data_IF_216517312968
#
_entry.id   IF_216517312968
#
_cell.length_a   1.000
_cell.length_b   1.000
_cell.length_c   1.000
_cell.angle_alpha   90.00
_cell.angle_beta   90.00
_cell.angle_gamma   90.00
#
_symmetry.space_group_name_H-M   'P 1'
#
loop_
_entity.id
_entity.type
_entity.pdbx_description
1 polymer ?
#
# COMPACT_ATOMS: atom_id res chain seq x y z
N UNK A 1 2.95 3.64 15.70
CA UNK A 1 4.79 4.16 16.00
C UNK A 1 4.94 5.94 16.61
N UNK A 2 5.01 5.81 17.31
CA UNK A 2 5.05 7.81 17.35
C UNK A 2 6.55 7.99 16.49
N UNK A 3 6.30 9.36 16.31
CA UNK A 3 7.21 9.89 15.13
C UNK A 3 8.76 10.13 15.47
N UNK A 4 9.31 9.60 16.99
CA UNK A 4 10.28 9.65 17.55
C UNK A 4 11.06 8.24 17.20
N UNK A 5 9.90 7.32 16.86
CA UNK A 5 10.50 5.74 16.36
C UNK A 5 10.41 5.38 14.97
N UNK A 6 9.65 6.54 14.30
CA UNK A 6 9.94 6.69 12.78
C UNK A 6 11.07 6.83 12.31
N UNK A 7 11.70 8.32 13.08
CA UNK A 7 12.84 8.70 12.95
C UNK A 7 14.29 7.87 13.52
N UNK A 8 14.17 7.44 14.17
CA UNK A 8 15.19 6.05 15.14
C UNK A 8 15.47 5.11 13.94
N UNK A 9 14.13 4.82 13.31
CA UNK A 9 14.18 3.56 12.46
C UNK A 9 14.87 4.01 10.75
N UNK A 10 14.58 5.60 10.22
CA UNK A 10 14.99 5.88 8.96
C UNK A 10 16.19 6.53 9.58
N UNK A 11 16.83 6.79 10.60
CA UNK A 11 18.39 6.64 10.61
C UNK A 11 19.22 6.12 10.64
N UNK A 12 19.10 4.96 10.92
CA UNK A 12 19.59 3.19 10.01
C UNK A 12 20.28 3.48 8.46
N UNK A 13 18.76 3.65 8.14
CA UNK A 13 18.97 4.05 6.71
C UNK A 13 19.81 4.83 6.06
N UNK A 14 19.73 6.37 6.55
CA UNK A 14 20.31 7.46 6.38
C UNK A 14 22.13 7.25 6.39
N UNK A 15 22.58 6.65 7.93
CA UNK A 15 24.03 6.34 8.33
C UNK A 15 24.19 5.11 6.99
N UNK A 16 23.70 4.46 6.45
CA UNK A 16 23.94 3.18 6.25
C UNK A 16 24.22 3.72 4.35
N UNK A 17 23.41 4.67 4.01
CA UNK A 17 23.42 4.66 2.69
C UNK A 17 25.20 5.47 2.99
N UNK A 18 26.12 4.88 1.27
CA UNK A 18 27.58 5.38 1.12
C UNK A 18 27.11 6.49 -0.04
N UNK A 19 25.84 7.01 -0.78
CA UNK A 19 25.05 8.32 -1.40
C UNK A 19 26.21 7.85 -2.58
N UNK A 20 26.48 6.50 -2.73
CA UNK A 20 27.20 6.41 -4.30
C UNK A 20 26.65 6.62 -5.53
N UNK A 21 24.94 6.54 -5.35
CA UNK A 21 24.51 6.73 -6.23
C UNK A 21 23.89 5.34 -7.92
N UNK A 22 24.49 4.33 -7.77
CA UNK A 22 23.83 3.35 -8.60
C UNK A 22 22.49 3.26 -8.46
N UNK A 23 21.53 3.52 -7.35
CA UNK A 23 20.60 3.07 -7.11
C UNK A 23 19.77 4.37 -8.50
N UNK A 24 20.20 5.26 -8.69
CA UNK A 24 19.54 6.16 -9.41
C UNK A 24 19.29 5.85 -11.28
N UNK A 25 20.38 4.92 -11.43
CA UNK A 25 20.42 4.17 -12.81
C UNK A 25 19.28 3.29 -12.93
N UNK A 26 19.01 2.93 -11.92
CA UNK A 26 17.70 1.58 -12.49
C UNK A 26 16.48 2.31 -12.44
N UNK A 27 16.25 3.65 -11.57
CA UNK A 27 15.24 4.73 -11.60
C UNK A 27 14.28 4.75 -12.50
N UNK A 28 13.00 4.35 -13.22
CA UNK A 28 12.41 4.29 -14.26
C UNK A 28 12.03 6.00 -13.61
N UNK A 29 11.39 6.57 -12.47
CA UNK A 29 10.96 7.71 -12.13
C UNK A 29 11.98 8.82 -12.64
N UNK A 30 13.15 8.65 -12.48
CA UNK A 30 14.21 9.47 -12.67
C UNK A 30 14.33 9.68 -14.07
N UNK A 31 14.22 8.89 -14.73
CA UNK A 31 14.38 9.08 -16.34
C UNK A 31 13.63 10.02 -16.75
N UNK A 32 12.13 9.66 -16.48
CA UNK A 32 10.99 10.55 -16.98
C UNK A 32 10.46 12.27 -16.57
N UNK A 33 11.74 12.19 -15.01
CA UNK A 33 11.60 13.57 -14.49
C UNK A 33 12.82 14.67 -14.99
N UNK A 34 13.02 14.46 -15.74
CA UNK A 34 14.44 15.49 -16.29
C UNK A 34 15.75 15.29 -15.48
N UNK A 35 15.80 14.18 -15.45
CA UNK A 35 17.19 13.71 -14.16
C UNK A 35 17.03 14.75 -12.94
N UNK A 36 15.76 15.25 -12.22
CA UNK A 36 16.12 16.03 -11.37
C UNK A 36 16.15 15.32 -10.15
N UNK A 37 17.12 15.52 -9.52
CA UNK A 37 17.58 14.72 -8.50
C UNK A 37 17.12 14.52 -7.25
N UNK A 38 16.05 15.41 -6.89
CA UNK A 38 15.03 14.99 -6.11
C UNK A 38 13.66 13.90 -6.11
N UNK A 39 13.79 14.03 -7.32
CA UNK A 39 13.11 12.55 -8.33
C UNK A 39 14.33 11.21 -7.81
N UNK A 40 15.24 11.47 -7.82
CA UNK A 40 15.87 10.30 -7.52
C UNK A 40 15.61 9.49 -6.25
N UNK A 41 15.97 7.97 -6.15
CA UNK A 41 16.69 6.94 -4.67
C UNK A 41 17.23 7.83 -3.90
N UNK A 42 18.50 7.96 -4.17
CA UNK A 42 19.36 8.49 -3.41
C UNK A 42 19.17 10.33 -3.15
N UNK A 43 18.50 11.19 -3.76
CA UNK A 43 17.41 12.18 -3.72
C UNK A 43 16.72 12.15 -2.46
N UNK A 44 16.03 11.18 -2.72
CA UNK A 44 14.84 10.94 -1.74
C UNK A 44 15.43 10.42 -0.11
N UNK A 45 16.74 9.89 -0.27
CA UNK A 45 17.60 9.99 1.26
C UNK A 45 17.83 11.15 1.79
N UNK A 46 18.42 12.33 0.52
CA UNK A 46 19.09 13.18 1.34
C UNK A 46 18.34 13.98 1.68
N UNK A 47 16.80 13.71 1.06
CA UNK A 47 15.76 14.84 1.22
C UNK A 47 15.39 14.26 2.85
N UNK A 48 15.05 12.89 2.99
CA UNK A 48 14.47 12.60 4.41
C UNK A 48 15.92 12.79 5.44
N UNK A 49 17.47 12.28 5.33
CA UNK A 49 18.47 13.13 5.98
C UNK A 49 18.46 14.54 6.06
N UNK A 50 17.95 15.55 5.26
CA UNK A 50 17.86 16.84 5.62
C UNK A 50 16.52 16.81 6.69
N UNK A 51 15.55 16.30 6.36
CA UNK A 51 14.14 16.05 7.30
C UNK A 51 14.71 15.81 8.69
N UNK A 52 15.64 14.56 8.92
CA UNK A 52 15.72 13.97 10.23
C UNK A 52 17.35 14.86 10.74
N UNK A 53 17.84 15.90 10.12
CA UNK A 53 18.71 16.94 10.84
C UNK A 53 18.40 17.89 10.85
N UNK A 54 16.92 18.69 11.05
CA UNK A 54 15.91 19.21 11.24
C UNK A 54 16.40 20.49 9.95
N UNK A 55 17.53 20.64 8.94
CA UNK A 55 17.74 21.27 8.01
C UNK A 55 16.30 21.33 6.70
N UNK A 56 15.39 20.49 6.79
CA UNK A 56 14.33 20.77 5.82
C UNK A 56 13.08 20.83 7.04
N UNK A 57 12.20 21.26 6.89
CA UNK A 57 10.72 21.34 7.46
C UNK A 57 10.00 20.49 6.54
N UNK A 58 8.92 19.92 7.01
CA UNK A 58 7.64 19.09 6.90
C UNK A 58 6.92 19.99 5.53
N UNK A 59 6.41 19.67 4.56
CA UNK A 59 5.80 20.54 3.38
C UNK A 59 5.41 19.44 2.14
N UNK A 60 4.59 20.21 1.39
CA UNK A 60 4.37 19.32 0.59
C UNK A 60 4.91 19.00 -0.68
N UNK A 61 6.16 19.66 -1.12
CA UNK A 61 6.89 19.40 -1.61
C UNK A 61 7.46 18.12 -1.53
N UNK A 62 7.73 18.64 -0.30
CA UNK A 62 8.64 16.90 0.43
C UNK A 62 7.80 15.81 0.08
N UNK A 63 6.51 16.11 0.45
CA UNK A 63 5.45 15.03 0.19
C UNK A 63 5.68 14.17 -1.12
N UNK A 64 5.31 14.94 -2.20
CA UNK A 64 5.71 15.09 -3.44
C UNK A 64 6.70 14.15 -3.98
N UNK A 65 7.66 14.58 -3.77
CA UNK A 65 9.06 13.73 -4.04
C UNK A 65 9.15 12.16 -3.11
N UNK A 66 8.68 11.89 -2.09
CA UNK A 66 8.40 10.73 -1.37
C UNK A 66 7.31 10.21 -1.84
N UNK A 67 6.25 9.95 -2.38
CA UNK A 67 5.48 9.25 -3.54
C UNK A 67 5.50 8.73 -4.02
N UNK A 68 7.18 8.28 -4.30
CA UNK A 68 7.46 7.22 -5.17
C UNK A 68 6.56 5.95 -5.49
N UNK A 69 6.92 5.32 -6.80
CA UNK A 69 6.35 4.23 -7.05
C UNK A 69 6.01 2.90 -6.49
N UNK A 70 7.50 2.88 -5.57
CA UNK A 70 8.01 1.98 -4.50
C UNK A 70 8.17 0.30 -5.61
N UNK A 71 8.76 0.54 -6.98
CA UNK A 71 8.90 -0.38 -7.56
C UNK A 71 10.12 -1.21 -6.99
N UNK A 72 10.55 -1.05 -6.10
CA UNK A 72 11.75 -1.71 -5.33
C UNK A 72 13.22 -1.81 -5.92
N UNK A 73 13.37 -1.50 -7.61
CA UNK A 73 14.29 -1.39 -8.49
C UNK A 73 15.83 -0.81 -7.74
N UNK A 74 15.17 0.05 -6.84
CA UNK A 74 16.57 0.67 -6.33
C UNK A 74 17.31 0.19 -5.16
N UNK A 75 16.35 -1.01 -4.21
CA UNK A 75 16.70 -1.56 -3.45
C UNK A 75 17.28 -2.66 -3.68
N UNK A 76 16.84 -3.47 -4.99
CA UNK A 76 17.62 -4.73 -5.41
C UNK A 76 19.38 -3.96 -6.06
N UNK A 77 19.07 -2.80 -6.89
CA UNK A 77 20.11 -2.36 -7.16
C UNK A 77 21.10 -2.03 -5.93
N UNK A 78 20.85 -1.59 -4.22
CA UNK A 78 21.64 -0.82 -3.28
C UNK A 78 23.06 -1.93 -3.21
N UNK A 79 24.27 -1.36 -3.30
CA UNK A 79 25.31 -1.94 -2.91
C UNK A 79 25.73 -2.54 -1.30
N UNK A 80 25.00 -1.10 -0.47
CA UNK A 80 24.23 -1.55 0.96
C UNK A 80 23.53 -2.64 1.17
N UNK A 81 22.68 -3.14 0.70
CA UNK A 81 21.30 -3.92 0.90
C UNK A 81 20.71 -2.77 1.33
N UNK A 82 20.05 -1.92 1.29
CA UNK A 82 19.61 -0.97 1.91
C UNK A 82 17.65 -1.13 1.07
N UNK A 83 16.74 -1.63 1.97
CA UNK A 83 15.30 -1.69 1.82
C UNK A 83 14.81 0.04 1.89
N UNK A 84 15.41 0.50 0.61
CA UNK A 84 14.89 2.08 0.00
C UNK A 84 13.29 2.56 0.03
N UNK A 85 12.50 1.75 -0.39
CA UNK A 85 10.90 1.70 -0.35
C UNK A 85 10.56 1.55 1.01
N UNK A 86 11.17 0.97 2.13
CA UNK A 86 10.43 1.50 3.37
C UNK A 86 10.97 2.62 4.31
N UNK A 87 12.41 3.04 3.84
CA UNK A 87 13.02 4.56 4.63
C UNK A 87 11.65 5.56 3.54
N UNK A 88 11.51 5.20 2.16
CA UNK A 88 10.55 6.19 2.12
C UNK A 88 8.59 6.00 2.25
N UNK A 89 8.68 5.16 2.53
CA UNK A 89 7.37 4.76 3.53
C UNK A 89 7.45 5.47 5.44
N UNK A 90 8.27 5.25 5.50
CA UNK A 90 8.90 5.82 6.96
C UNK A 90 8.60 7.53 6.90
N UNK A 91 9.54 7.86 5.38
CA UNK A 91 8.99 9.38 5.42
C UNK A 91 7.46 9.70 4.99
N UNK A 92 7.19 9.07 4.41
CA UNK A 92 5.39 9.86 4.37
C UNK A 92 4.66 9.46 5.57
N UNK A 93 4.88 8.35 6.57
CA UNK A 93 4.47 8.48 7.99
C UNK A 93 4.71 9.77 8.36
N UNK A 94 5.89 10.24 8.57
CA UNK A 94 6.12 11.19 9.17
C UNK A 94 5.82 12.53 8.82
N UNK A 95 5.45 12.72 7.24
CA UNK A 95 4.76 13.71 6.86
C UNK A 95 3.46 13.40 7.30
N UNK A 96 2.76 12.44 7.30
CA UNK A 96 1.20 12.41 7.68
C UNK A 96 1.08 13.39 9.12
N UNK A 97 2.22 12.79 10.17
CA UNK A 97 2.49 12.72 11.42
C UNK A 97 2.13 14.06 11.35
N UNK A 98 2.93 14.96 10.85
CA UNK A 98 3.38 16.43 10.54
C UNK A 98 2.24 17.49 10.34
N UNK A 99 1.03 16.60 9.78
CA UNK A 99 -0.35 17.02 8.86
C UNK A 99 -0.18 17.92 7.44
N UNK A 100 0.95 17.23 6.96
CA UNK A 100 1.87 17.12 5.21
C UNK A 100 0.77 15.63 4.82
N UNK A 101 -0.12 16.59 4.50
CA UNK A 101 -1.16 15.23 3.42
C UNK A 101 -1.45 16.00 1.84
N UNK A 102 -1.21 15.36 0.67
CA UNK A 102 -1.38 15.83 -0.10
C UNK A 102 -2.82 15.45 -0.70
N UNK A 103 -3.44 16.49 -0.92
CA UNK A 103 -5.08 16.41 -1.69
C UNK A 103 -5.53 15.13 -1.85
N UNK A 104 -4.83 14.65 -3.31
CA UNK A 104 -5.73 13.56 -3.88
C UNK A 104 -5.17 12.47 -2.75
N UNK A 105 -4.17 12.10 -1.69
CA UNK A 105 -4.48 11.57 -1.20
C UNK A 105 -4.86 11.53 0.46
N UNK A 106 -5.62 12.86 0.39
CA UNK A 106 -6.66 12.99 1.27
C UNK A 106 -7.83 12.61 1.48
N UNK A 107 -8.32 12.63 -0.47
CA UNK A 107 -9.28 12.01 -1.00
C UNK A 107 -9.52 10.91 -1.19
N UNK A 108 -8.42 9.84 -1.62
CA UNK A 108 -8.45 8.55 -1.14
C UNK A 108 -8.68 8.10 -0.24
N UNK A 109 -7.92 8.48 1.17
CA UNK A 109 -8.24 8.18 2.49
C UNK A 109 -9.66 8.19 2.93
N UNK A 110 -10.67 9.44 2.31
CA UNK A 110 -11.77 9.62 2.78
C UNK A 110 -12.67 8.74 2.22
N UNK A 111 -12.44 8.29 0.53
CA UNK A 111 -13.14 7.33 0.05
C UNK A 111 -12.85 6.20 0.75
N UNK A 112 -11.68 5.30 1.10
CA UNK A 112 -11.91 4.49 1.98
C UNK A 112 -12.38 4.63 3.29
N UNK A 113 -12.37 5.12 4.15
CA UNK A 113 -13.19 5.16 5.28
C UNK A 113 -14.69 5.42 4.56
N UNK A 114 -15.15 5.94 3.97
CA UNK A 114 -16.73 5.98 4.03
C UNK A 114 -17.49 4.72 2.78
N UNK A 115 -16.65 4.15 1.66
CA UNK A 115 -16.72 3.35 0.48
C UNK A 115 -16.00 1.91 0.80
N UNK A 116 -15.18 1.92 2.12
CA UNK A 116 -14.26 0.62 2.16
C UNK A 116 -13.71 0.10 0.69
N UNK A 117 -13.47 0.86 -0.13
CA UNK A 117 -12.30 1.21 -0.84
C UNK A 117 -12.06 2.40 -1.43
N UNK A 118 -10.73 2.29 -2.47
CA UNK A 118 -10.15 3.13 -2.82
C UNK A 118 -10.87 4.31 -3.94
N UNK A 119 -11.99 3.25 -4.67
CA UNK A 119 -12.24 3.78 -6.09
C UNK A 119 -13.58 4.85 -5.86
N UNK A 120 -14.15 4.55 -4.76
CA UNK A 120 -15.24 5.73 -4.15
C UNK A 120 -16.41 5.64 -4.58
N UNK A 121 -16.65 4.51 -5.29
CA UNK A 121 -18.17 3.57 -5.42
C UNK A 121 -18.76 2.94 -4.06
N UNK A 122 -20.02 2.19 -4.70
CA UNK A 122 -21.17 1.91 -3.62
C UNK A 122 -20.13 0.50 -3.02
N UNK A 123 -20.11 -0.06 -2.07
CA UNK A 123 -19.62 -1.47 -1.83
C UNK A 123 -20.17 -2.61 -2.35
N UNK A 124 -21.52 -2.68 -2.06
CA UNK A 124 -22.22 -3.39 -2.97
C UNK A 124 -21.29 -3.97 -4.31
N UNK A 125 -20.68 -3.06 -4.58
CA UNK A 125 -20.69 -3.82 -6.37
C UNK A 125 -19.31 -4.67 -6.34
N UNK A 126 -18.94 -4.72 -5.02
CA UNK A 126 -17.77 -5.86 -4.84
C UNK A 126 -18.07 -6.92 -4.76
N UNK A 127 -19.78 -7.43 -5.06
CA UNK A 127 -19.53 -8.63 -4.89
C UNK A 127 -21.08 -8.58 -5.97
N UNK A 128 -21.06 -7.86 -7.05
CA UNK A 128 -21.68 -8.02 -8.00
C UNK A 128 -21.44 -9.21 -9.27
N UNK A 129 -20.09 -9.62 -9.00
CA UNK A 129 -19.48 -10.65 -10.28
C UNK A 129 -19.90 -12.07 -9.53
N UNK A 130 -20.77 -11.75 -8.31
CA UNK A 130 -21.37 -13.37 -8.15
C UNK A 130 -22.43 -13.51 -8.85
N UNK A 131 -23.17 -12.78 -9.12
CA UNK A 131 -24.46 -12.69 -9.80
C UNK A 131 -24.15 -13.25 -11.31
N UNK A 132 -23.06 -13.55 -11.36
CA UNK A 132 -22.73 -14.22 -13.20
C UNK A 132 -21.97 -16.04 -12.56
N UNK A 133 -22.34 -16.18 -11.14
CA UNK A 133 -22.48 -17.37 -11.05
C UNK A 133 -23.89 -18.10 -10.99
N UNK A 134 -23.76 -19.62 -11.63
CA UNK A 134 -25.04 -20.14 -12.10
C UNK A 134 -25.54 -20.86 -10.38
N UNK A 135 -24.51 -21.38 -9.19
CA UNK A 135 -24.82 -20.62 -7.89
C UNK A 135 -24.32 -19.82 -7.19
N UNK A 136 -24.27 -19.21 -5.92
CA UNK A 136 -23.68 -18.73 -5.20
C UNK A 136 -23.00 -19.43 -3.90
N UNK A 137 -21.88 -19.04 -4.23
CA UNK A 137 -20.92 -19.55 -2.78
C UNK A 137 -21.58 -19.67 -1.52
N UNK A 138 -20.87 -20.53 -0.36
CA UNK A 138 -21.12 -20.68 0.61
C UNK A 138 -20.80 -18.93 1.31
N UNK A 139 -21.03 -18.56 2.80
CA UNK A 139 -20.31 -17.27 2.81
C UNK A 139 -19.72 -18.09 4.35
N UNK A 140 -19.40 -19.18 4.89
CA UNK A 140 -18.72 -19.89 5.79
C UNK A 140 -18.77 -20.96 5.37
N UNK A 141 -16.86 -21.39 6.01
CA UNK A 141 -16.40 -22.84 5.42
C UNK A 141 -15.11 -22.48 5.99
N UNK A 142 -14.16 -23.82 5.88
CA UNK A 142 -12.53 -23.51 6.36
C UNK A 142 -11.89 -23.04 5.04
N UNK A 143 -12.20 -22.61 4.14
CA UNK A 143 -11.50 -22.01 3.34
C UNK A 143 -12.39 -20.82 2.34
N UNK A 144 -11.30 -19.49 2.71
CA UNK A 144 -12.69 -18.23 1.98
C UNK A 144 -11.46 -17.63 1.32
N UNK A 145 -12.28 -17.32 -0.42
CA UNK A 145 -11.76 -16.16 -1.15
C UNK A 145 -11.58 -14.40 -1.10
N UNK A 146 -10.31 -14.54 -0.24
CA UNK A 146 -10.49 -13.03 -0.30
C UNK A 146 -10.05 -12.27 -1.68
N UNK A 147 -11.02 -11.66 -2.62
CA UNK A 147 -10.97 -11.14 -3.81
C UNK A 147 -10.23 -9.88 -4.03
N UNK A 148 -10.26 -8.95 -2.90
CA UNK A 148 -9.94 -7.82 -3.12
C UNK A 148 -10.96 -6.46 -3.82
N UNK A 149 -10.61 -5.48 -3.10
CA UNK A 149 -11.51 -4.24 -4.40
C UNK A 149 -11.20 -4.27 -5.30
N UNK A 150 -9.61 -4.38 -5.79
CA UNK A 150 -9.01 -3.97 -7.15
C UNK A 150 -10.32 -5.31 -8.61
N UNK A 151 -9.69 -6.44 -7.89
CA UNK A 151 -10.16 -7.55 -8.67
C UNK A 151 -11.65 -7.83 -8.62
N UNK A 152 -12.35 -8.00 -7.58
CA UNK A 152 -13.94 -7.38 -7.68
C UNK A 152 -14.72 -6.38 -8.11
N UNK A 153 -13.91 -5.12 -8.15
CA UNK A 153 -14.79 -4.14 -8.53
C UNK A 153 -13.70 -3.98 -9.97
N UNK A 154 -12.91 -3.75 -10.96
CA UNK A 154 -12.10 -3.39 -12.01
C UNK A 154 -11.80 -4.56 -12.54
N UNK A 155 -11.75 -5.75 -11.92
CA UNK A 155 -11.58 -6.91 -12.99
C UNK A 155 -12.48 -8.33 -12.50
N UNK A 156 -13.71 -8.21 -12.41
CA UNK A 156 -14.87 -8.84 -11.93
C UNK A 156 -14.53 -10.45 -13.01
N UNK A 157 -14.07 -10.26 -14.19
CA UNK A 157 -13.71 -11.81 -14.52
C UNK A 157 -12.57 -12.23 -13.97
N UNK A 158 -11.65 -11.98 -13.81
CA UNK A 158 -10.53 -12.54 -13.02
C UNK A 158 -11.20 -13.08 -11.70
N UNK A 159 -11.57 -11.76 -11.14
CA UNK A 159 -12.38 -12.61 -9.64
C UNK A 159 -13.50 -13.96 -9.61
N UNK A 160 -13.58 -13.97 -10.49
CA UNK A 160 -14.70 -15.54 -11.23
C UNK A 160 -13.95 -16.24 -11.91
N UNK A 161 -12.66 -16.13 -12.51
CA UNK A 161 -11.80 -17.15 -13.23
C UNK A 161 -10.98 -18.11 -11.67
N UNK A 162 -10.38 -16.70 -10.87
CA UNK A 162 -10.08 -17.24 -9.72
C UNK A 162 -10.43 -18.02 -8.86
N UNK A 163 -12.03 -17.90 -8.74
CA UNK A 163 -12.97 -18.35 -7.81
C UNK A 163 -13.48 -20.07 -8.74
N UNK A 164 -13.60 -19.36 -9.89
CA UNK A 164 -13.37 -21.08 -9.99
C UNK A 164 -12.57 -22.31 -10.43
N UNK A 165 -11.24 -21.46 -10.42
CA UNK A 165 -10.10 -22.35 -10.18
C UNK A 165 -9.88 -22.65 -8.97
N UNK A 166 -10.17 -22.16 -7.63
CA UNK A 166 -10.17 -22.69 -6.21
C UNK A 166 -10.82 -23.16 -5.85
N UNK A 167 -12.39 -23.19 -6.55
CA UNK A 167 -13.34 -23.91 -6.09
C UNK A 167 -13.14 -25.75 -6.49
N UNK A 168 -12.54 -25.73 -7.79
CA UNK A 168 -12.03 -27.23 -8.80
C UNK A 168 -10.84 -27.63 -8.11
N UNK A 169 -10.50 -26.78 -7.45
CA UNK A 169 -9.04 -27.41 -6.28
C UNK A 169 -9.46 -27.39 -4.99
N UNK A 170 -10.19 -27.33 -4.60
CA UNK A 170 -10.62 -27.27 -2.84
C UNK A 170 -12.01 -27.68 -2.72
N UNK A 171 -12.64 -27.63 -3.80
CA UNK A 171 -13.94 -28.23 -3.71
C UNK A 171 -15.47 -27.14 -3.25
N UNK A 172 -15.08 -27.07 -2.05
CA UNK A 172 -15.98 -25.71 -1.84
C UNK A 172 -15.00 -24.69 -0.85
N UNK A 173 -15.24 -23.57 -1.59
CA UNK A 173 -14.71 -21.96 -1.24
C UNK A 173 -15.78 -21.28 -0.37
N UNK A 174 -15.58 -20.50 0.57
CA UNK A 174 -16.88 -19.17 0.73
C UNK A 174 -16.03 -18.02 0.08
N UNK A 175 -17.08 -17.05 -0.04
CA UNK A 175 -17.05 -16.06 -0.50
C UNK A 175 -17.71 -14.78 0.69
N UNK A 176 -17.01 -13.92 1.07
CA UNK A 176 -17.79 -12.90 2.15
C UNK A 176 -18.76 -12.18 1.61
N UNK A 177 -19.94 -12.07 2.29
CA UNK A 177 -21.06 -11.32 1.41
C UNK A 177 -20.57 -9.44 1.53
N UNK A 178 -19.66 -9.58 2.90
CA UNK A 178 -19.21 -7.89 2.56
C UNK A 178 -17.47 -8.12 3.01
N UNK A 179 -16.44 -7.69 1.77
CA UNK A 179 -15.46 -7.74 2.12
C UNK A 179 -15.06 -6.39 2.61
N UNK A 180 -14.08 -6.03 3.51
CA UNK A 180 -13.79 -4.68 3.80
C UNK A 180 -12.96 -4.32 2.89
N UNK A 181 -12.15 -3.10 2.89
CA UNK A 181 -10.99 -2.71 2.70
C UNK A 181 -9.88 -3.42 3.29
N UNK A 182 -8.82 -4.40 2.62
CA UNK A 182 -7.80 -4.74 3.74
C UNK A 182 -6.93 -3.25 4.00
N UNK A 183 -6.64 -2.31 3.66
CA UNK A 183 -6.21 -0.88 4.08
C UNK A 183 -4.71 -0.93 3.68
N UNK A 184 -4.14 -1.99 2.30
CA UNK A 184 -3.08 -1.44 1.83
C UNK A 184 -3.34 0.06 1.29
N UNK A 185 -3.80 0.43 0.44
CA UNK A 185 -3.71 1.92 -0.17
C UNK A 185 -3.64 3.04 1.30
N UNK A 186 -3.92 2.78 2.50
CA UNK A 186 -3.49 3.80 3.25
C UNK A 186 -2.15 3.31 3.74
N UNK A 187 -1.51 1.97 4.42
CA UNK A 187 -0.51 2.06 4.45
C UNK A 187 0.60 2.66 3.35
N UNK A 188 0.71 2.54 1.93
CA UNK A 188 1.61 3.29 1.06
C UNK A 188 1.17 4.45 1.52
N UNK A 189 -0.39 5.60 1.63
CA UNK A 189 -0.34 6.78 1.93
C UNK A 189 0.27 6.92 3.44
N UNK A 190 1.04 6.39 3.79
CA UNK A 190 1.40 6.49 5.22
C UNK A 190 0.33 6.68 6.22
N UNK A 191 -0.50 6.35 6.17
CA UNK A 191 -1.57 6.41 6.92
C UNK A 191 -1.48 5.04 7.76
N UNK A 192 -0.59 5.09 8.85
CA UNK A 192 -0.53 3.80 9.70
C UNK A 192 -1.42 3.55 10.68
N UNK A 193 -2.58 4.10 11.30
CA UNK A 193 -3.32 4.50 12.16
C UNK A 193 -4.77 3.99 11.28
N UNK A 194 -5.34 4.65 10.12
CA UNK A 194 -5.98 4.15 9.38
C UNK A 194 -5.75 2.71 8.83
N UNK A 195 -4.31 2.54 8.50
CA UNK A 195 -4.44 0.87 7.99
C UNK A 195 -4.56 0.17 8.93
N UNK A 196 -4.16 -0.08 10.58
CA UNK A 196 -4.36 -0.85 11.43
C UNK A 196 -6.16 -0.60 11.51
N UNK A 197 -6.61 0.16 11.65
CA UNK A 197 -8.41 -0.02 12.21
C UNK A 197 -8.46 -0.61 10.61
N UNK A 198 -8.70 -0.47 9.71
CA UNK A 198 -8.77 -1.32 7.86
C UNK A 198 -8.49 -2.96 8.59
N UNK A 199 -7.27 -3.05 8.88
CA UNK A 199 -6.90 -4.32 8.85
C UNK A 199 -7.41 -5.34 10.11
N UNK A 200 -7.98 -4.40 11.34
CA UNK A 200 -8.83 -5.02 12.37
C UNK A 200 -9.67 -5.65 11.90
N UNK A 201 -10.61 -4.24 10.99
CA UNK A 201 -12.05 -4.92 10.67
C UNK A 201 -11.84 -6.38 9.45
N UNK A 202 -10.86 -6.31 8.84
CA UNK A 202 -10.76 -7.32 7.59
C UNK A 202 -10.16 -8.84 8.23
N UNK A 203 -9.51 -8.34 9.62
CA UNK A 203 -9.37 -9.94 10.45
C UNK A 203 -10.72 -10.18 11.36
N UNK A 204 -11.28 -9.23 11.36
CA UNK A 204 -12.98 -9.47 11.98
C UNK A 204 -13.69 -10.53 11.08
N UNK A 205 -13.59 -10.02 9.84
CA UNK A 205 -14.69 -11.06 9.01
C UNK A 205 -13.82 -12.44 8.50
N UNK A 206 -12.52 -12.62 9.14
CA UNK A 206 -11.68 -13.44 8.56
C UNK A 206 -11.97 -14.67 9.29
N UNK A 207 -12.40 -14.34 10.65
CA UNK A 207 -12.57 -15.31 12.05
C UNK A 207 -13.44 -16.67 11.68
N UNK A 208 -13.03 -17.78 12.34
CA UNK A 208 -13.38 -18.79 11.53
C UNK A 208 -12.93 -19.67 10.50
N UNK A 209 -11.96 -19.15 9.64
CA UNK A 209 -11.34 -19.58 8.78
C UNK A 209 -10.22 -20.33 8.67
N UNK A 210 -9.67 -20.80 8.56
CA UNK A 210 -8.43 -22.09 8.59
C UNK A 210 -7.57 -21.82 7.43
N UNK A 211 -8.53 -21.24 5.91
CA UNK A 211 -7.25 -21.04 5.33
C UNK A 211 -7.93 -19.52 4.19
N UNK A 212 -7.31 -18.66 4.03
CA UNK A 212 -7.38 -17.27 3.01
C UNK A 212 -6.31 -17.55 2.12
N UNK A 213 -7.27 -17.42 0.78
CA UNK A 213 -6.41 -17.34 -0.54
C UNK A 213 -6.88 -16.33 -0.91
N UNK A 214 -5.99 -15.25 -1.38
CA UNK A 214 -6.17 -14.09 -1.97
C UNK A 214 -5.41 -13.68 -3.39
#
# INVERSE_FOLDING_TARGET
MSSKDLMSKLNEYIESCKKCGFCKSICPVLKVSDRIETYSPRGRILLLQGLYEGLLKPREYLARRLYCTLCGYCSIKCISGLELTEAYLIGRSFLMENGVVLDVISNLIKSIVSTDNPYNVDPSIKTMWLDYLPEKPPTKGKVVYWVGCTTSIRRPDSALAAYELIKTLVGSVAVLDSEPCCGWPLYLAGDVDGYKSQVGKALKVLEGFDVVIT
#
